data_IF_753017517475
#
_entry.id   IF_753017517475
#
_cell.length_a   1.000
_cell.length_b   1.000
_cell.length_c   1.000
_cell.angle_alpha   90.00
_cell.angle_beta   90.00
_cell.angle_gamma   90.00
#
_symmetry.space_group_name_H-M   'P 1'
#
loop_
_entity.id
_entity.type
_entity.pdbx_description
1 polymer ?
#
# COMPACT_ATOMS: atom_id res chain seq x y z
N UNK A 1 24.39 6.10 16.80
CA UNK A 1 23.97 7.72 17.90
C UNK A 1 22.94 8.05 16.38
N UNK A 2 22.49 8.24 16.12
CA UNK A 2 21.14 10.00 15.48
C UNK A 2 21.23 10.82 15.71
N UNK A 3 21.03 12.19 15.12
CA UNK A 3 21.17 13.19 15.32
C UNK A 3 19.98 13.98 14.34
N UNK A 4 19.23 14.38 15.27
CA UNK A 4 18.15 15.24 14.57
C UNK A 4 18.44 16.46 13.91
N UNK A 5 18.65 16.26 13.01
CA UNK A 5 18.99 18.11 12.24
C UNK A 5 17.29 18.85 11.46
N UNK A 6 17.76 19.86 11.67
CA UNK A 6 16.51 21.03 10.94
C UNK A 6 16.00 20.31 9.46
N UNK A 7 14.69 20.63 9.33
CA UNK A 7 14.46 20.26 8.17
C UNK A 7 14.63 20.86 6.86
N UNK A 8 15.02 20.03 6.26
CA UNK A 8 16.13 20.03 4.99
C UNK A 8 14.90 19.65 3.64
N UNK A 9 14.69 20.45 2.57
CA UNK A 9 14.15 19.63 1.43
C UNK A 9 14.66 18.44 0.64
N UNK A 10 13.65 17.70 -0.23
CA UNK A 10 14.05 16.38 0.10
C UNK A 10 14.39 15.67 -0.75
N UNK A 11 15.30 16.61 -1.63
CA UNK A 11 16.06 16.80 -2.86
C UNK A 11 17.76 16.55 -1.95
N UNK A 12 17.53 16.67 -0.25
CA UNK A 12 19.08 16.72 0.22
C UNK A 12 19.53 15.13 0.65
N UNK A 13 18.36 14.45 0.46
CA UNK A 13 17.95 12.85 0.97
C UNK A 13 18.83 12.30 -0.26
N UNK A 14 19.10 12.76 -1.72
CA UNK A 14 19.65 12.15 -2.96
C UNK A 14 21.26 12.79 -2.74
N UNK A 15 21.84 13.58 -1.80
CA UNK A 15 22.95 14.43 -1.88
C UNK A 15 24.31 13.32 -1.46
N UNK A 16 25.10 13.52 -2.32
CA UNK A 16 26.46 12.95 -1.79
C UNK A 16 27.42 13.69 -2.33
N UNK A 17 28.52 14.67 -1.48
CA UNK A 17 29.54 15.26 -1.46
C UNK A 17 30.63 15.60 -0.60
N UNK A 18 30.87 17.05 -0.36
CA UNK A 18 31.75 17.32 0.47
C UNK A 18 31.63 18.43 0.44
N UNK A 19 30.94 18.76 1.86
CA UNK A 19 30.99 20.59 2.31
C UNK A 19 31.53 21.02 3.09
N UNK A 20 32.25 21.86 2.26
CA UNK A 20 33.60 23.04 2.48
C UNK A 20 33.20 23.21 4.77
N UNK A 21 34.25 23.12 4.63
CA UNK A 21 34.66 24.22 5.90
C UNK A 21 34.43 25.26 6.18
N UNK A 22 33.38 24.95 7.54
CA UNK A 22 32.77 26.66 7.15
C UNK A 22 31.48 26.77 7.99
N UNK A 23 30.73 25.99 6.42
CA UNK A 23 29.58 25.46 6.42
C UNK A 23 28.79 24.56 7.53
N UNK A 24 27.51 24.66 7.82
CA UNK A 24 26.74 23.80 8.49
C UNK A 24 26.78 22.39 8.18
N UNK A 25 27.01 21.59 8.83
CA UNK A 25 27.37 19.94 9.08
C UNK A 25 28.86 19.79 7.93
N UNK A 26 29.65 20.53 7.50
CA UNK A 26 30.83 20.35 6.69
C UNK A 26 31.56 19.02 7.34
N UNK A 27 31.62 18.81 6.05
CA UNK A 27 32.46 16.82 6.15
C UNK A 27 32.29 15.92 4.67
N UNK A 28 32.73 14.94 4.79
CA UNK A 28 31.80 14.28 3.24
C UNK A 28 30.52 13.26 3.95
N UNK A 29 29.70 13.47 3.05
CA UNK A 29 28.36 13.13 2.90
C UNK A 29 27.98 11.82 2.14
N UNK A 30 27.95 10.68 2.63
CA UNK A 30 27.70 9.49 2.01
C UNK A 30 26.15 8.52 2.30
N UNK A 31 25.53 8.77 1.19
CA UNK A 31 24.48 7.79 1.06
C UNK A 31 24.91 6.37 1.93
N UNK A 32 24.16 5.65 2.97
CA UNK A 32 24.63 5.01 3.27
C UNK A 32 23.64 3.81 3.03
N UNK A 33 22.44 4.37 2.59
CA UNK A 33 21.10 3.42 1.93
C UNK A 33 20.12 4.35 1.72
N UNK A 34 19.06 3.80 0.89
CA UNK A 34 17.99 4.70 0.33
C UNK A 34 16.75 3.65 0.44
N UNK A 35 15.54 4.18 0.41
CA UNK A 35 14.89 3.12 0.78
C UNK A 35 13.30 3.68 1.27
N UNK A 36 12.62 2.94 1.53
CA UNK A 36 11.26 3.23 2.35
C UNK A 36 11.49 2.94 4.13
N UNK A 37 9.92 3.68 4.86
CA UNK A 37 10.51 3.16 6.02
C UNK A 37 8.89 2.85 6.36
N UNK A 38 8.55 2.00 7.26
CA UNK A 38 7.33 1.44 7.82
C UNK A 38 7.09 2.21 9.56
N UNK A 39 6.23 3.09 9.64
CA UNK A 39 6.55 3.55 11.35
C UNK A 39 5.46 2.99 12.08
N UNK A 40 5.67 1.64 12.91
CA UNK A 40 5.14 1.16 13.68
C UNK A 40 4.56 1.64 15.10
N UNK A 41 5.62 3.11 15.55
CA UNK A 41 5.12 3.56 16.38
C UNK A 41 5.90 4.91 16.44
N UNK A 42 5.33 6.00 16.92
CA UNK A 42 5.93 7.72 16.84
C UNK A 42 5.43 8.56 17.74
N UNK A 43 6.52 8.62 19.20
CA UNK A 43 6.01 9.32 20.38
C UNK A 43 7.21 10.12 20.30
N UNK A 44 7.14 11.08 20.96
CA UNK A 44 8.34 12.89 21.65
C UNK A 44 9.68 11.62 21.84
N UNK A 45 9.93 10.83 22.63
CA UNK A 45 10.37 9.75 22.98
C UNK A 45 11.42 9.04 22.16
N UNK A 46 10.44 8.23 21.50
CA UNK A 46 10.64 6.67 21.19
C UNK A 46 9.94 6.59 19.41
N UNK A 47 10.35 5.80 18.41
CA UNK A 47 10.10 6.08 17.36
C UNK A 47 10.49 4.31 16.84
N UNK A 48 9.40 3.82 16.48
CA UNK A 48 9.83 1.95 16.08
C UNK A 48 9.40 2.34 14.86
N UNK A 49 10.47 1.70 13.77
CA UNK A 49 10.01 2.25 12.18
C UNK A 49 10.74 0.80 11.56
N UNK A 50 10.45 -0.36 10.34
CA UNK A 50 10.87 -0.72 10.12
C UNK A 50 11.71 -0.09 8.88
N UNK A 51 12.81 -0.29 8.54
CA UNK A 51 14.02 0.18 7.25
C UNK A 51 13.49 -0.36 6.13
N UNK A 52 13.42 -0.41 5.10
CA UNK A 52 13.45 -1.13 3.58
C UNK A 52 14.60 -0.60 2.49
N UNK A 53 15.82 -0.97 3.18
CA UNK A 53 16.88 -0.43 1.89
C UNK A 53 16.88 -1.41 0.74
N UNK A 54 18.28 -1.10 -0.06
CA UNK A 54 18.48 -1.06 -1.88
C UNK A 54 18.83 -2.28 -1.60
N UNK A 55 18.88 -3.37 -2.57
CA UNK A 55 19.83 -4.49 -2.59
C UNK A 55 21.28 -3.79 -3.16
N UNK A 56 22.30 -3.88 -2.64
CA UNK A 56 24.05 -3.60 -2.19
C UNK A 56 23.58 -2.37 -1.02
N UNK A 57 22.42 -1.88 -0.19
CA UNK A 57 22.81 -0.69 0.45
C UNK A 57 23.27 -1.07 1.78
N UNK A 58 23.50 -0.48 2.91
CA UNK A 58 23.88 -0.93 4.19
C UNK A 58 22.93 -1.78 4.80
N UNK A 59 21.49 -1.68 4.43
CA UNK A 59 20.60 -3.10 4.90
C UNK A 59 20.62 -3.90 4.41
N UNK A 60 21.34 -4.04 3.53
CA UNK A 60 22.20 -5.15 2.85
C UNK A 60 20.53 -6.09 2.08
N UNK A 61 19.68 -4.97 1.61
CA UNK A 61 18.17 -5.31 0.95
C UNK A 61 17.37 -6.51 1.97
N UNK A 62 17.32 -6.03 2.90
CA UNK A 62 16.58 -7.14 3.67
C UNK A 62 15.86 -5.64 5.11
N UNK A 63 14.51 -6.01 4.99
CA UNK A 63 13.93 -5.45 5.74
C UNK A 63 14.68 -5.60 7.47
N UNK A 64 14.71 -4.50 7.90
CA UNK A 64 15.20 -3.92 9.10
C UNK A 64 14.12 -3.02 10.45
N UNK A 65 13.88 -3.37 11.68
CA UNK A 65 13.13 -3.26 12.27
C UNK A 65 14.18 -2.12 13.68
N UNK A 66 13.98 -1.22 13.74
CA UNK A 66 14.73 -0.38 14.89
C UNK A 66 14.11 0.57 15.66
N UNK A 67 14.12 0.67 16.94
CA UNK A 67 14.05 1.58 17.76
C UNK A 67 14.91 2.66 17.71
N UNK A 68 14.41 3.98 17.73
CA UNK A 68 15.30 5.23 18.08
C UNK A 68 14.84 5.33 19.32
N UNK A 69 15.40 6.08 20.48
CA UNK A 69 14.76 6.36 21.43
C UNK A 69 16.21 7.41 21.56
N UNK A 70 15.02 8.65 21.83
CA UNK A 70 15.75 10.52 22.36
C UNK A 70 16.56 10.10 23.72
N UNK A 71 17.96 10.17 23.82
CA UNK A 71 18.71 10.50 24.59
C UNK A 71 18.50 11.85 24.95
N UNK A 72 18.85 13.26 24.35
CA UNK A 72 18.60 14.58 24.53
C UNK A 72 17.53 14.97 23.72
N UNK A 73 17.76 16.24 23.61
CA UNK A 73 16.69 17.39 22.80
C UNK A 73 16.98 17.05 21.25
N UNK A 74 18.57 16.51 20.96
CA UNK A 74 18.35 16.46 19.20
C UNK A 74 18.79 15.00 18.92
N UNK A 75 19.77 14.28 20.00
CA UNK A 75 20.63 13.20 20.13
C UNK A 75 19.30 11.54 20.49
N UNK A 76 19.31 10.62 19.65
CA UNK A 76 18.97 9.26 19.47
C UNK A 76 19.19 8.07 19.23
N UNK A 77 19.14 7.27 20.27
CA UNK A 77 20.27 6.21 19.98
C UNK A 77 19.11 5.04 19.48
N UNK A 78 19.77 4.78 17.97
CA UNK A 78 19.01 3.97 17.04
C UNK A 78 20.08 2.50 17.28
N UNK A 79 18.69 1.42 17.70
CA UNK A 79 18.84 0.27 18.22
C UNK A 79 18.13 -0.90 16.93
N UNK A 80 18.85 -1.65 16.94
CA UNK A 80 18.52 -2.86 16.01
C UNK A 80 17.42 -3.50 16.84
N UNK A 81 16.08 -3.71 17.05
CA UNK A 81 15.66 -4.60 18.00
C UNK A 81 15.87 -6.26 17.86
N UNK A 82 15.60 -6.89 18.65
CA UNK A 82 15.68 -8.34 18.98
C UNK A 82 14.28 -9.01 18.03
N UNK A 83 13.04 -8.60 18.00
CA UNK A 83 12.33 -9.07 16.84
C UNK A 83 12.69 -8.13 15.75
N UNK A 84 13.11 -9.01 14.77
CA UNK A 84 13.22 -8.97 13.64
C UNK A 84 12.05 -8.76 12.33
N UNK A 85 11.51 -8.45 11.01
CA UNK A 85 10.64 -8.77 10.27
C UNK A 85 11.55 -10.01 9.77
N UNK A 86 10.76 -11.05 9.70
CA UNK A 86 11.24 -11.96 8.65
C UNK A 86 12.05 -12.24 7.35
N UNK A 87 12.82 -12.68 6.77
CA UNK A 87 12.88 -12.24 6.05
C UNK A 87 12.47 -13.30 4.46
N UNK A 88 11.26 -12.56 4.34
CA UNK A 88 10.63 -12.97 3.41
C UNK A 88 10.99 -12.39 1.87
N UNK A 89 11.11 -12.73 0.36
CA UNK A 89 12.13 -12.44 -0.03
C UNK A 89 10.93 -10.61 -0.07
N UNK A 90 11.94 -9.61 -0.57
CA UNK A 90 11.65 -8.05 -0.63
C UNK A 90 11.06 -8.29 -2.20
N UNK A 91 9.90 -8.30 -2.03
CA UNK A 91 9.12 -7.52 -2.86
C UNK A 91 8.91 -6.09 -2.59
N UNK A 92 9.74 -5.12 -3.31
CA UNK A 92 9.97 -3.59 -3.01
C UNK A 92 8.74 -3.63 -2.37
N UNK A 93 8.50 -2.75 -1.27
CA UNK A 93 7.34 -2.13 -0.49
C UNK A 93 6.86 -1.49 -1.54
N UNK A 94 5.80 -1.71 -2.37
CA UNK A 94 4.93 -0.90 -3.12
C UNK A 94 4.11 -0.20 -2.41
N UNK A 95 4.07 0.88 -2.74
CA UNK A 95 3.19 1.90 -1.80
C UNK A 95 1.89 2.33 -2.75
N UNK A 96 0.69 2.14 -2.75
CA UNK A 96 -0.35 1.75 -3.73
C UNK A 96 -0.41 3.69 -3.82
N UNK A 97 -0.61 3.82 -5.05
CA UNK A 97 -0.97 5.23 -5.75
C UNK A 97 -2.26 5.65 -4.42
N UNK A 98 -1.83 6.95 -4.70
CA UNK A 98 -3.27 7.61 -3.59
C UNK A 98 -4.27 8.64 -4.29
N UNK A 99 -4.95 8.95 -4.36
CA UNK A 99 -5.43 9.95 -5.04
C UNK A 99 -5.88 11.30 -4.40
N UNK A 100 -5.92 11.93 -5.45
CA UNK A 100 -6.06 13.53 -5.72
C UNK A 100 -7.46 13.90 -5.46
N UNK A 101 -7.51 14.62 -3.94
CA UNK A 101 -8.88 15.18 -4.25
C UNK A 101 -9.57 15.85 -4.90
N UNK A 102 -10.79 15.77 -6.01
CA UNK A 102 -11.05 16.88 -7.02
C UNK A 102 -12.67 17.07 -6.48
N UNK A 103 -13.71 18.11 -7.09
CA UNK A 103 -14.78 18.30 -7.31
C UNK A 103 -15.36 17.87 -8.45
N UNK A 104 -16.81 17.90 -8.31
CA UNK A 104 -17.08 17.16 -9.75
C UNK A 104 -17.45 18.52 -10.44
N UNK A 105 -17.03 19.62 -10.50
CA UNK A 105 -16.76 21.03 -10.78
C UNK A 105 -15.37 21.07 -11.71
N UNK A 106 -14.53 20.65 -11.20
CA UNK A 106 -13.37 20.24 -11.96
C UNK A 106 -12.71 19.29 -12.85
N UNK A 107 -13.76 18.31 -12.69
CA UNK A 107 -13.71 16.97 -13.41
C UNK A 107 -14.47 17.57 -14.02
N UNK A 108 -15.96 18.17 -14.65
CA UNK A 108 -16.40 18.58 -15.07
C UNK A 108 -15.55 19.39 -16.16
N UNK A 109 -15.14 20.40 -15.87
CA UNK A 109 -13.78 21.14 -16.67
C UNK A 109 -13.13 20.35 -17.55
N UNK A 110 -12.55 19.66 -16.81
CA UNK A 110 -11.58 18.41 -17.17
C UNK A 110 -11.94 17.61 -18.55
N UNK A 111 -13.37 17.26 -18.50
CA UNK A 111 -13.81 16.71 -19.66
C UNK A 111 -14.07 17.61 -20.83
N UNK A 112 -14.34 19.02 -20.46
CA UNK A 112 -14.59 19.87 -21.34
C UNK A 112 -13.20 20.12 -22.19
N UNK A 113 -12.25 20.38 -21.62
CA UNK A 113 -10.50 19.99 -22.48
C UNK A 113 -10.57 18.85 -22.90
N UNK A 114 -11.58 17.66 -22.94
CA UNK A 114 -10.90 16.36 -23.82
C UNK A 114 -10.48 15.06 -22.43
N UNK A 115 -10.86 15.04 -21.59
CA UNK A 115 -9.85 14.56 -20.63
C UNK A 115 -11.04 13.46 -20.70
N UNK A 116 -10.18 11.91 -20.67
CA UNK A 116 -11.62 10.70 -20.49
C UNK A 116 -11.36 10.35 -18.70
N UNK A 117 -12.46 10.27 -18.10
CA UNK A 117 -12.66 9.44 -16.93
C UNK A 117 -13.33 8.11 -16.90
N UNK A 118 -12.61 7.44 -15.83
CA UNK A 118 -13.59 6.13 -15.57
C UNK A 118 -13.98 6.30 -14.15
N UNK A 119 -14.96 6.01 -13.91
CA UNK A 119 -15.72 6.50 -12.35
C UNK A 119 -16.24 4.61 -12.06
N UNK A 120 -15.27 4.75 -10.56
CA UNK A 120 -15.41 3.55 -10.01
C UNK A 120 -15.91 4.03 -8.64
N UNK A 121 -16.37 2.53 -7.82
CA UNK A 121 -16.98 2.49 -6.37
C UNK A 121 -16.07 2.80 -5.77
N UNK A 122 -16.12 3.48 -4.55
CA UNK A 122 -15.05 3.88 -3.12
C UNK A 122 -16.09 2.98 -2.21
N UNK A 123 -15.17 1.70 -2.23
CA UNK A 123 -15.77 0.92 -0.76
C UNK A 123 -15.22 1.89 0.50
N UNK A 124 -15.88 1.07 1.01
CA UNK A 124 -15.46 0.84 2.56
C UNK A 124 -15.05 -0.08 3.32
N UNK A 125 -13.64 -0.28 3.51
CA UNK A 125 -13.23 -1.32 3.88
C UNK A 125 -11.83 -1.19 4.09
N UNK A 126 -10.75 -2.01 4.16
CA UNK A 126 -9.48 -1.99 4.40
C UNK A 126 -8.92 -2.13 2.80
N UNK A 127 -7.95 -1.15 2.40
CA UNK A 127 -7.00 -1.24 1.14
C UNK A 127 -6.05 -2.25 1.17
N UNK A 128 -6.13 -2.98 0.48
CA UNK A 128 -5.04 -4.39 0.46
C UNK A 128 -4.17 -4.35 -0.91
N UNK A 129 -3.25 -4.52 -0.91
CA UNK A 129 -2.46 -5.43 -1.64
C UNK A 129 -2.41 -6.60 -1.70
N UNK A 130 -2.85 -7.61 -2.44
CA UNK A 130 -2.44 -8.79 -2.36
C UNK A 130 -1.08 -9.25 -3.65
N UNK A 131 -0.38 -9.96 -2.79
CA UNK A 131 0.61 -10.67 -3.86
C UNK A 131 0.46 -12.29 -3.64
N UNK A 132 0.18 -12.73 -5.26
CA UNK A 132 0.33 -14.13 -5.30
C UNK A 132 1.87 -14.89 -6.31
N UNK A 133 2.33 -15.83 -5.67
CA UNK A 133 3.35 -16.32 -5.97
C UNK A 133 3.48 -17.37 -5.14
N UNK A 134 4.94 -17.93 -4.93
CA UNK A 134 5.00 -19.22 -3.88
C UNK A 134 4.06 -19.21 -2.44
N UNK A 135 3.57 -18.30 -2.19
CA UNK A 135 2.49 -18.12 -1.57
C UNK A 135 1.43 -16.64 -1.63
N UNK A 136 0.16 -16.62 -0.95
CA UNK A 136 -0.55 -15.52 -1.24
C UNK A 136 -0.35 -14.39 0.12
N UNK A 137 0.11 -13.08 -0.03
CA UNK A 137 -0.01 -12.27 0.91
C UNK A 137 -0.48 -11.05 0.99
N UNK A 138 -1.56 -10.80 1.86
CA UNK A 138 -2.68 -9.49 1.77
C UNK A 138 -1.76 -8.64 2.43
N UNK A 139 -1.38 -7.52 2.07
CA UNK A 139 -0.61 -6.25 2.95
C UNK A 139 -1.42 -4.58 2.54
N UNK A 140 -1.76 -4.22 3.95
CA UNK A 140 -2.13 -2.83 3.93
C UNK A 140 -1.54 -2.02 3.19
N UNK A 141 -1.48 -0.71 2.80
CA UNK A 141 -0.88 0.79 2.90
C UNK A 141 0.02 0.62 3.11
N UNK A 142 0.18 0.41 5.18
CA UNK A 142 1.15 0.46 5.82
C UNK A 142 1.89 -0.61 5.99
N UNK A 143 2.00 -1.67 4.96
CA UNK A 143 2.55 -2.81 4.61
C UNK A 143 2.15 -4.00 6.27
N UNK A 144 0.97 -3.17 6.60
CA UNK A 144 0.65 -4.83 7.98
C UNK A 144 -0.11 -5.73 7.00
N UNK A 145 0.73 -6.94 7.53
CA UNK A 145 -0.04 -7.95 6.97
C UNK A 145 -1.14 -8.61 7.61
N UNK A 146 -2.62 -8.82 6.66
CA UNK A 146 -3.56 -8.81 6.73
C UNK A 146 -4.39 -10.46 5.99
N UNK A 147 -3.37 -11.16 5.81
CA UNK A 147 -3.38 -12.52 5.10
C UNK A 147 -4.18 -13.10 6.04
N UNK A 148 -3.85 -13.20 7.55
CA UNK A 148 -5.03 -14.40 8.48
C UNK A 148 -6.40 -14.15 8.57
N UNK A 149 -6.70 -12.63 7.72
CA UNK A 149 -8.24 -11.91 7.73
C UNK A 149 -8.85 -12.50 6.94
N UNK A 150 -8.27 -13.03 5.53
CA UNK A 150 -8.80 -13.24 4.52
C UNK A 150 -8.58 -15.03 4.12
N UNK A 151 -9.31 -15.83 4.41
CA UNK A 151 -9.65 -17.19 4.54
C UNK A 151 -9.85 -17.58 3.28
N UNK A 152 -9.91 -16.78 1.82
CA UNK A 152 -10.21 -17.22 0.86
C UNK A 152 -9.21 -17.14 -0.37
N UNK A 153 -7.83 -17.36 0.19
CA UNK A 153 -6.58 -16.67 0.02
C UNK A 153 -6.53 -17.78 -1.27
N UNK A 154 -7.02 -19.05 -1.45
CA UNK A 154 -6.87 -20.06 -2.66
C UNK A 154 -7.80 -19.23 -3.72
N UNK A 155 -8.54 -18.13 -3.85
CA UNK A 155 -9.49 -17.68 -4.66
C UNK A 155 -8.61 -16.68 -5.25
N UNK A 156 -7.67 -15.88 -4.47
CA UNK A 156 -6.37 -15.48 -5.03
C UNK A 156 -5.87 -15.86 -6.19
N UNK A 157 -5.15 -17.07 -5.73
CA UNK A 157 -4.35 -18.31 -6.30
C UNK A 157 -5.17 -18.42 -8.10
N UNK A 158 -6.52 -18.77 -7.90
CA UNK A 158 -7.22 -19.06 -8.52
C UNK A 158 -7.08 -17.41 -9.62
N UNK A 159 -7.53 -16.63 -9.39
CA UNK A 159 -7.78 -15.45 -10.00
C UNK A 159 -6.47 -15.25 -10.39
N UNK A 160 -4.84 -15.29 -10.27
CA UNK A 160 -3.69 -14.99 -10.61
C UNK A 160 -2.80 -16.48 -11.13
N UNK A 161 -3.36 -17.22 -11.24
CA UNK A 161 -2.72 -18.35 -11.71
C UNK A 161 -1.05 -18.03 -12.29
N UNK A 162 -0.68 -17.83 -12.94
CA UNK A 162 0.72 -17.16 -12.93
C UNK A 162 1.54 -16.17 -12.71
N UNK A 163 1.12 -15.92 -10.90
CA UNK A 163 1.04 -14.90 -10.29
C UNK A 163 1.08 -13.53 -10.53
N UNK A 164 0.88 -12.72 -9.47
CA UNK A 164 0.78 -11.91 -9.68
C UNK A 164 0.53 -10.31 -8.50
N UNK A 165 0.16 -9.66 -8.59
CA UNK A 165 0.15 -8.60 -7.61
C UNK A 165 -1.16 -7.33 -7.91
N UNK A 166 -2.17 -7.47 -6.98
CA UNK A 166 -3.35 -7.01 -7.60
C UNK A 166 -3.81 -5.93 -6.19
N UNK A 167 -4.34 -4.52 -6.84
CA UNK A 167 -4.94 -3.58 -5.07
C UNK A 167 -6.37 -3.75 -5.38
N UNK A 168 -6.53 -3.87 -4.15
CA UNK A 168 -8.48 -3.91 -3.69
C UNK A 168 -8.47 -3.61 -2.60
N UNK A 169 -10.03 -3.26 -1.92
CA UNK A 169 -10.31 -3.39 -0.93
C UNK A 169 -11.08 -4.79 -0.19
N UNK A 170 -10.58 -4.77 0.73
CA UNK A 170 -11.53 -6.10 1.81
C UNK A 170 -12.24 -5.61 2.45
N UNK A 171 -13.53 -5.93 1.83
CA UNK A 171 -14.77 -5.41 2.93
C UNK A 171 -15.40 -6.85 3.70
N UNK A 172 -16.04 -6.68 4.87
CA UNK A 172 -16.99 -7.19 4.92
C UNK A 172 -18.87 -6.70 4.84
N UNK A 173 -19.18 -7.53 4.66
CA UNK A 173 -20.64 -7.37 4.14
C UNK A 173 -21.96 -8.34 4.86
N UNK A 174 -23.05 -7.16 4.91
CA UNK A 174 -24.12 -7.62 5.96
C UNK A 174 -25.06 -8.47 4.97
N UNK A 175 -26.08 -8.31 5.92
CA UNK A 175 -26.69 -10.10 5.48
C UNK A 175 -27.61 -9.24 4.49
N UNK A 176 -27.58 -8.42 3.98
CA UNK A 176 -28.27 -7.82 2.74
C UNK A 176 -27.30 -7.09 1.30
N UNK A 177 -25.75 -7.54 1.70
CA UNK A 177 -24.76 -7.17 0.69
C UNK A 177 -24.17 -5.99 0.87
N UNK A 178 -24.34 -5.18 2.06
CA UNK A 178 -23.91 -3.81 1.98
C UNK A 178 -22.53 -3.89 2.69
N UNK A 179 -21.63 -2.87 2.79
CA UNK A 179 -20.39 -2.94 3.11
C UNK A 179 -20.75 -2.93 4.65
N UNK A 180 -20.14 -3.56 5.94
CA UNK A 180 -20.54 -3.34 6.99
C UNK A 180 -18.70 -3.25 7.23
N UNK A 181 -18.63 -2.10 7.62
CA UNK A 181 -16.83 -1.72 8.38
C UNK A 181 -16.67 -2.18 9.75
N UNK A 182 -17.89 -2.31 10.88
CA UNK A 182 -17.91 -2.77 12.04
C UNK A 182 -17.49 -4.32 12.12
N UNK A 183 -18.48 -4.95 11.33
CA UNK A 183 -18.12 -6.39 11.29
C UNK A 183 -16.73 -6.94 10.84
N UNK A 184 -15.81 -5.82 10.00
CA UNK A 184 -14.42 -6.07 9.17
C UNK A 184 -13.84 -5.48 10.25
N UNK A 185 -14.17 -4.89 11.20
CA UNK A 185 -12.86 -4.24 12.25
C UNK A 185 -12.95 -5.67 13.42
N UNK A 186 -13.84 -6.02 13.54
CA UNK A 186 -14.61 -6.97 14.42
C UNK A 186 -13.48 -8.58 14.36
N UNK A 187 -13.57 -8.45 12.94
CA UNK A 187 -13.17 -9.82 13.04
C UNK A 187 -11.61 -9.62 12.72
N UNK A 188 -10.58 -8.26 12.74
CA UNK A 188 -9.70 -7.76 12.79
C UNK A 188 -9.01 -8.33 13.91
N UNK A 189 -9.58 -7.73 15.02
CA UNK A 189 -9.55 -8.05 16.26
C UNK A 189 -9.40 -8.93 16.82
N UNK A 190 -10.88 -10.11 16.26
CA UNK A 190 -10.76 -11.53 17.23
C UNK A 190 -10.57 -12.32 16.65
N UNK A 191 -10.30 -12.22 15.32
CA UNK A 191 -9.59 -13.10 14.21
C UNK A 191 -10.53 -13.80 13.66
N UNK A 192 -10.51 -14.42 12.35
CA UNK A 192 -11.94 -14.71 11.42
C UNK A 192 -12.29 -15.97 11.94
N UNK A 193 -11.69 -16.95 12.71
CA UNK A 193 -12.41 -18.08 13.74
C UNK A 193 -13.92 -17.73 14.12
N UNK A 194 -14.27 -16.30 14.13
CA UNK A 194 -16.17 -15.98 14.00
C UNK A 194 -16.44 -16.77 12.64
N UNK A 195 -17.38 -17.25 12.34
CA UNK A 195 -17.55 -18.05 11.26
C UNK A 195 -18.74 -17.00 10.66
N UNK A 196 -18.78 -16.28 10.66
CA UNK A 196 -19.64 -15.22 10.67
C UNK A 196 -19.55 -13.87 9.15
N UNK A 197 -18.68 -13.77 9.32
CA UNK A 197 -18.12 -12.24 8.47
C UNK A 197 -18.18 -12.79 6.96
N UNK A 198 -19.17 -12.47 6.35
CA UNK A 198 -19.20 -12.48 4.94
C UNK A 198 -18.23 -11.70 4.01
N UNK A 199 -16.61 -11.68 3.90
CA UNK A 199 -15.60 -11.08 3.38
C UNK A 199 -15.68 -11.21 1.96
N UNK A 200 -15.44 -10.12 1.50
CA UNK A 200 -15.27 -10.32 -0.23
C UNK A 200 -14.06 -9.33 -0.48
N UNK A 201 -13.39 -9.47 -1.60
CA UNK A 201 -12.26 -8.30 -1.58
C UNK A 201 -12.41 -7.95 -3.34
N UNK A 202 -12.62 -6.73 -3.23
CA UNK A 202 -13.24 -5.63 -4.18
C UNK A 202 -11.88 -5.50 -5.16
N UNK A 203 -11.42 -6.04 -6.00
CA UNK A 203 -10.20 -5.72 -7.00
C UNK A 203 -10.47 -4.87 -8.10
N UNK A 204 -9.93 -3.73 -7.86
CA UNK A 204 -10.41 -2.70 -8.40
C UNK A 204 -8.96 -2.24 -9.72
N UNK A 205 -7.55 -2.96 -8.96
CA UNK A 205 -6.29 -2.57 -10.43
C UNK A 205 -5.38 -3.92 -10.35
N UNK A 206 -4.65 -4.26 -11.16
CA UNK A 206 -3.55 -5.02 -11.47
C UNK A 206 -2.55 -4.40 -11.77
N UNK A 207 -1.38 -4.68 -11.19
CA UNK A 207 -0.04 -4.28 -10.68
C UNK A 207 1.26 -4.76 -11.04
N UNK A 208 0.45 -6.38 -11.28
CA UNK A 208 2.27 -7.34 -11.68
C UNK A 208 1.19 -8.04 -12.29
N UNK A 209 0.88 -9.04 -13.83
CA UNK A 209 0.58 -10.23 -14.05
C UNK A 209 1.94 -10.88 -14.84
N UNK A 210 1.54 -12.75 -14.71
CA UNK A 210 2.66 -13.67 -14.85
C UNK A 210 3.56 -12.72 -14.86
N UNK A 211 4.25 -12.08 -13.98
CA UNK A 211 6.12 -11.85 -13.73
C UNK A 211 5.78 -10.07 -14.47
N UNK A 212 5.20 -9.82 -15.49
CA UNK A 212 5.04 -8.83 -15.91
C UNK A 212 4.70 -7.22 -15.26
N UNK A 213 5.82 -6.25 -15.15
CA UNK A 213 5.23 -5.97 -14.42
C UNK A 213 4.42 -4.24 -14.99
N UNK A 214 2.93 -3.94 -14.43
CA UNK A 214 2.21 -2.99 -15.05
C UNK A 214 2.27 -1.30 -14.68
N UNK A 215 2.86 -1.54 -13.48
CA UNK A 215 2.99 -0.24 -13.02
C UNK A 215 3.07 1.34 -13.55
N UNK A 216 3.54 0.84 -14.65
CA UNK A 216 3.80 2.08 -15.53
C UNK A 216 2.86 1.84 -16.59
N UNK A 217 1.80 1.37 -17.04
CA UNK A 217 0.93 1.11 -18.04
C UNK A 217 -0.37 1.63 -17.59
N UNK A 218 -0.98 2.93 -18.79
CA UNK A 218 -1.75 3.35 -18.39
C UNK A 218 -3.67 2.67 -17.39
N UNK A 219 -4.06 3.31 -17.00
CA UNK A 219 -5.64 3.08 -15.96
C UNK A 219 -6.06 1.94 -17.00
N UNK A 220 -6.35 2.29 -18.67
CA UNK A 220 -7.82 1.91 -19.71
C UNK A 220 -6.80 -0.01 -19.97
N UNK A 221 -4.99 -0.10 -19.93
CA UNK A 221 -4.35 -1.10 -20.40
C UNK A 221 -4.63 -2.11 -19.08
N UNK A 222 -4.57 -1.31 -17.90
CA UNK A 222 -4.59 -2.58 -17.01
C UNK A 222 -5.85 -2.69 -16.36
N UNK A 223 -6.83 -1.79 -16.47
CA UNK A 223 -8.29 -2.40 -16.79
C UNK A 223 -8.55 -3.26 -17.33
N UNK A 224 -8.23 -3.10 -18.93
CA UNK A 224 -8.75 -4.25 -19.67
C UNK A 224 -7.75 -6.16 -19.28
N UNK A 225 -6.56 -5.64 -18.88
CA UNK A 225 -5.89 -6.86 -17.88
C UNK A 225 -6.78 -7.06 -16.91
N UNK A 226 -7.03 -6.76 -16.30
CA UNK A 226 -8.26 -6.89 -14.85
C UNK A 226 -9.67 -7.60 -15.09
N UNK A 227 -10.05 -7.06 -16.05
CA UNK A 227 -11.59 -7.80 -16.66
C UNK A 227 -11.58 -9.06 -17.58
N UNK A 228 -10.10 -9.55 -17.87
CA UNK A 228 -9.83 -10.71 -18.60
C UNK A 228 -9.92 -11.89 -17.61
N UNK A 229 -9.75 -11.53 -16.00
CA UNK A 229 -9.38 -12.29 -14.99
C UNK A 229 -10.75 -13.30 -14.66
N UNK A 230 -10.80 -14.26 -14.75
CA UNK A 230 -12.14 -15.14 -13.70
C UNK A 230 -12.34 -14.43 -11.96
N UNK A 231 -13.42 -14.10 -12.25
CA UNK A 231 -13.98 -13.77 -10.71
C UNK A 231 -14.59 -15.19 -9.78
N UNK A 232 -14.04 -14.91 -8.92
CA UNK A 232 -14.77 -16.07 -7.79
C UNK A 232 -15.38 -15.85 -6.91
N UNK A 233 -16.40 -16.84 -5.61
CA UNK A 233 -17.23 -16.23 -5.20
C UNK A 233 -16.47 -15.08 -4.14
N UNK A 234 -15.36 -15.14 -3.52
CA UNK A 234 -14.83 -13.60 -2.65
C UNK A 234 -13.63 -12.90 -3.51
N UNK A 235 -13.54 -13.10 -4.57
CA UNK A 235 -13.19 -12.06 -5.15
C UNK A 235 -13.28 -11.58 -6.33
N UNK A 236 -13.91 -10.33 -6.65
CA UNK A 236 -14.99 -9.25 -7.58
C UNK A 236 -14.18 -8.48 -7.70
N UNK A 237 -14.62 -8.41 -9.25
CA UNK A 237 -13.67 -7.41 -9.80
C UNK A 237 -15.09 -6.12 -10.31
N UNK A 238 -15.00 -5.13 -9.70
CA UNK A 238 -16.59 -4.06 -9.53
C UNK A 238 -16.18 -3.62 -10.73
N UNK A 239 -17.64 -3.24 -11.17
CA UNK A 239 -17.42 -2.75 -12.64
C UNK A 239 -17.16 -1.19 -12.53
N UNK A 240 -16.08 -0.74 -12.98
CA UNK A 240 -16.04 1.12 -13.56
C UNK A 240 -17.14 1.47 -14.75
N UNK A 241 -17.53 2.68 -14.74
CA UNK A 241 -18.41 3.42 -15.54
C UNK A 241 -17.53 4.40 -16.42
N UNK A 242 -17.81 3.93 -17.58
CA UNK A 242 -16.82 4.92 -19.23
C UNK A 242 -17.92 5.99 -19.41
N UNK A 243 -17.48 7.37 -19.67
CA UNK A 243 -18.30 8.43 -19.96
C UNK A 243 -19.22 9.23 -19.37
N UNK A 244 -20.20 9.15 -18.82
CA UNK A 244 -21.02 9.67 -17.91
C UNK A 244 -20.55 9.03 -16.57
N UNK A 245 -20.96 10.32 -15.61
CA UNK A 245 -20.98 10.32 -14.21
C UNK A 245 -21.60 9.57 -13.45
N UNK A 246 -23.03 10.12 -14.24
CA UNK A 246 -24.25 9.12 -13.82
C UNK A 246 -24.86 7.94 -13.53
N UNK A 247 -24.53 7.09 -14.45
CA UNK A 247 -24.40 5.26 -14.15
C UNK A 247 -23.77 4.95 -12.62
N UNK A 248 -22.72 5.21 -12.22
CA UNK A 248 -21.73 5.25 -11.48
C UNK A 248 -22.34 5.93 -10.23
N UNK A 249 -22.96 7.22 -10.32
CA UNK A 249 -23.49 7.55 -9.02
C UNK A 249 -25.03 7.21 -8.68
N UNK A 250 -25.21 6.22 -9.89
CA UNK A 250 -27.03 5.56 -9.52
C UNK A 250 -26.35 3.70 -8.90
N UNK A 251 -25.19 3.82 -9.22
CA UNK A 251 -25.06 2.58 -8.36
C UNK A 251 -24.73 2.49 -6.86
N UNK A 252 -24.27 3.63 -6.71
CA UNK A 252 -23.31 4.26 -5.67
C UNK A 252 -25.03 4.66 -4.57
N UNK A 253 -25.78 4.97 -4.91
CA UNK A 253 -27.10 5.27 -3.98
C UNK A 253 -27.80 4.21 -3.90
N UNK A 254 -27.54 2.84 -4.38
CA UNK A 254 -28.09 1.24 -4.34
C UNK A 254 -27.46 0.68 -3.13
N UNK A 255 -26.28 1.21 -3.08
CA UNK A 255 -25.47 0.44 -2.26
C UNK A 255 -25.95 1.35 -0.26
#
# INVERSE_FOLDING_TARGET
LAVQTEDHPIEYAEFEGTIPKGQYGAGTVKIWDIGTCEIEKWRDREIIAILHGRDGGGLGGVPRRFALIRTDEKNWLLKLTRDQPSAAPTTTPFAPMLPTAATRGEITLEQKDGAEFAYEMKWDGYRILADVGDAVRLRSRSGKDYTHLFPHTDELAQLLVDGGRVDGELLALDTDGKPDFSALHHADQHGTRDKGANLRYMVFDVLRLAGRDLTGEPWNVRRELLEQLAETEHVVIPPAYTGSFDPAWRAAEEL
#
